data_IF_857614643928
#
_entry.id   IF_857614643928
#
_cell.length_a   1.000
_cell.length_b   1.000
_cell.length_c   1.000
_cell.angle_alpha   90.00
_cell.angle_beta   90.00
_cell.angle_gamma   90.00
#
_symmetry.space_group_name_H-M   'P 1'
#
loop_
_entity.id
_entity.type
_entity.pdbx_description
1 polymer ?
#
# COMPACT_ATOMS: atom_id res chain seq x y z
N UNK A 1 -32.40 -22.55 -8.65
CA UNK A 1 -31.31 -23.02 -7.59
C UNK A 1 -30.45 -22.17 -8.30
N UNK A 2 -30.49 -21.07 -6.54
CA UNK A 2 -29.65 -19.65 -6.94
C UNK A 2 -28.63 -19.93 -6.24
N UNK A 3 -27.56 -19.78 -7.36
CA UNK A 3 -26.23 -19.92 -6.51
C UNK A 3 -25.84 -19.00 -6.17
N UNK A 4 -25.64 -19.08 -4.93
CA UNK A 4 -25.37 -17.50 -4.23
C UNK A 4 -23.83 -17.90 -4.13
N UNK A 5 -23.44 -17.01 -5.16
CA UNK A 5 -21.83 -16.85 -5.06
C UNK A 5 -21.57 -16.59 -3.23
N UNK A 6 -20.64 -17.23 -2.81
CA UNK A 6 -20.05 -17.67 -1.63
C UNK A 6 -18.88 -16.25 -1.16
N UNK A 7 -19.02 -15.22 -1.95
CA UNK A 7 -18.20 -14.33 -1.37
C UNK A 7 -17.18 -14.02 -0.03
N UNK A 8 -16.19 -14.65 0.03
CA UNK A 8 -15.65 -14.51 1.25
C UNK A 8 -14.99 -13.23 1.11
N UNK A 9 -15.30 -12.96 2.36
CA UNK A 9 -14.99 -11.16 2.97
C UNK A 9 -13.50 -11.51 2.80
N UNK A 10 -12.93 -10.93 1.85
CA UNK A 10 -11.47 -11.04 2.19
C UNK A 10 -11.07 -9.87 3.21
N UNK A 11 -10.53 -9.90 4.27
CA UNK A 11 -10.53 -8.46 5.20
C UNK A 11 -9.27 -7.96 4.97
N UNK A 12 -9.31 -6.32 5.09
CA UNK A 12 -8.06 -5.80 5.12
C UNK A 12 -8.44 -4.20 5.15
N UNK A 13 -6.98 -3.15 5.82
CA UNK A 13 -7.29 -2.03 5.54
C UNK A 13 -7.08 -1.55 4.30
N UNK A 14 -7.87 -0.57 3.74
CA UNK A 14 -8.02 0.21 2.82
C UNK A 14 -7.34 1.62 3.22
N UNK A 15 -6.07 2.24 3.12
CA UNK A 15 -5.62 3.62 3.02
C UNK A 15 -5.55 4.12 1.53
N UNK A 16 -5.98 5.34 1.35
CA UNK A 16 -6.85 6.00 0.25
C UNK A 16 -5.82 7.65 0.69
N UNK A 17 -4.64 7.52 -0.09
CA UNK A 17 -4.02 8.96 -0.55
C UNK A 17 -3.98 9.73 -1.55
N UNK A 18 -4.55 10.97 -1.10
CA UNK A 18 -4.48 12.13 -1.85
C UNK A 18 -3.33 12.47 -3.08
N UNK A 19 -1.81 12.11 -3.08
CA UNK A 19 -0.85 12.46 -3.30
C UNK A 19 -0.20 13.46 -2.74
N UNK A 20 1.09 13.95 -3.01
CA UNK A 20 1.99 14.69 -2.48
C UNK A 20 2.35 14.11 -0.92
N UNK A 21 2.39 13.02 -0.47
CA UNK A 21 2.63 12.80 0.48
C UNK A 21 3.93 12.93 1.17
N UNK A 22 4.15 13.14 2.10
CA UNK A 22 5.96 12.71 2.64
C UNK A 22 6.33 11.99 2.69
N UNK A 23 7.81 11.40 1.45
CA UNK A 23 8.36 10.31 1.16
C UNK A 23 9.96 10.66 2.64
N UNK A 24 9.84 11.88 2.63
CA UNK A 24 11.31 12.44 3.38
C UNK A 24 11.08 12.05 4.86
N UNK A 25 10.76 13.35 5.55
CA UNK A 25 10.42 13.61 6.84
C UNK A 25 9.69 12.82 7.87
N UNK A 26 8.79 13.20 8.47
CA UNK A 26 8.13 12.39 9.34
C UNK A 26 7.38 10.94 8.76
N UNK A 27 6.56 11.32 7.21
CA UNK A 27 5.99 9.78 6.62
C UNK A 27 5.03 9.01 7.31
N UNK A 28 4.30 10.39 8.10
CA UNK A 28 3.31 9.94 8.89
C UNK A 28 2.45 8.90 8.57
N UNK A 29 1.83 9.38 6.90
CA UNK A 29 1.16 8.16 6.54
C UNK A 29 1.40 6.98 6.04
N UNK A 30 2.52 7.16 5.78
CA UNK A 30 3.73 5.39 4.87
C UNK A 30 3.53 4.93 6.58
N UNK A 31 4.27 5.46 7.44
CA UNK A 31 4.37 4.48 8.77
C UNK A 31 3.09 4.08 8.88
N UNK A 32 1.99 5.11 8.94
CA UNK A 32 0.60 4.06 9.25
C UNK A 32 0.30 3.14 8.44
N UNK A 33 0.32 3.42 6.83
CA UNK A 33 0.46 1.88 6.27
C UNK A 33 0.80 1.27 6.63
N UNK A 34 2.48 0.96 7.17
CA UNK A 34 3.58 0.10 7.33
C UNK A 34 2.90 -1.22 8.55
N UNK A 35 2.24 0.40 10.02
CA UNK A 35 1.51 -0.61 11.07
C UNK A 35 0.48 -1.42 10.50
N UNK A 36 -0.41 -0.95 9.69
CA UNK A 36 -1.71 -1.41 9.09
C UNK A 36 -1.26 -2.77 8.38
N UNK A 37 -0.38 -2.94 8.14
CA UNK A 37 0.54 -3.57 7.25
C UNK A 37 0.85 -4.78 7.80
N UNK A 38 0.92 -4.71 8.87
CA UNK A 38 1.93 -5.70 10.32
C UNK A 38 3.08 -5.42 10.74
N UNK A 39 3.46 -4.42 10.37
CA UNK A 39 4.62 -3.04 11.01
C UNK A 39 5.62 -4.13 10.41
N UNK A 40 6.73 -4.46 11.70
CA UNK A 40 8.07 -5.07 10.91
C UNK A 40 8.42 -6.57 10.30
N UNK A 41 6.80 -6.78 10.91
CA UNK A 41 6.44 -8.42 9.92
C UNK A 41 5.59 -8.19 8.92
N UNK A 42 5.44 -7.12 7.84
CA UNK A 42 4.62 -6.78 6.95
C UNK A 42 5.64 -7.46 5.41
N UNK A 43 4.67 -8.13 4.57
CA UNK A 43 5.54 -8.40 3.12
C UNK A 43 4.69 -7.47 2.13
N UNK A 44 5.35 -6.42 1.50
CA UNK A 44 4.80 -5.50 1.09
C UNK A 44 5.19 -5.52 -0.75
N UNK A 45 3.81 -5.46 -1.29
CA UNK A 45 4.11 -5.12 -2.81
C UNK A 45 4.57 -4.19 -3.45
N UNK A 46 5.10 -3.38 -3.94
CA UNK A 46 5.24 -1.92 -4.58
C UNK A 46 4.81 -2.38 -6.21
N UNK A 47 3.12 -1.49 -6.20
CA UNK A 47 3.17 -1.72 -8.20
C UNK A 47 3.21 -0.39 -8.58
N UNK A 48 4.04 0.38 -9.23
CA UNK A 48 4.53 1.39 -9.93
C UNK A 48 4.18 1.72 -10.78
N UNK A 49 3.27 1.07 -12.05
CA UNK A 49 2.52 0.82 -12.96
C UNK A 49 1.82 2.15 -13.60
N UNK A 50 1.70 3.25 -12.91
CA UNK A 50 0.76 4.18 -12.60
C UNK A 50 2.14 5.36 -13.07
N UNK A 51 3.47 5.12 -13.08
CA UNK A 51 4.48 5.88 -13.34
C UNK A 51 4.89 5.27 -14.80
N UNK A 52 5.82 6.33 -15.88
CA UNK A 52 6.60 6.35 -16.70
C UNK A 52 7.95 6.00 -16.69
N UNK A 53 8.30 6.06 -15.17
CA UNK A 53 9.34 5.39 -14.43
C UNK A 53 9.41 4.53 -13.28
N UNK A 54 8.87 3.38 -13.65
CA UNK A 54 8.34 2.84 -12.16
C UNK A 54 9.52 2.40 -11.61
N UNK A 55 10.74 1.79 -11.66
CA UNK A 55 11.46 2.05 -11.15
C UNK A 55 12.03 2.75 -10.16
N UNK A 56 12.65 4.11 -10.77
CA UNK A 56 12.56 5.18 -9.80
C UNK A 56 11.57 5.14 -8.67
N UNK A 57 10.03 5.44 -9.27
CA UNK A 57 8.93 5.41 -8.51
C UNK A 57 9.10 4.31 -7.06
N UNK A 58 9.19 2.97 -7.10
CA UNK A 58 9.59 2.26 -6.52
C UNK A 58 10.55 2.26 -5.69
N UNK A 59 11.62 2.43 -5.90
CA UNK A 59 12.76 2.78 -5.09
C UNK A 59 12.33 4.09 -4.31
N UNK A 60 11.95 5.19 -4.00
CA UNK A 60 11.29 6.24 -3.44
C UNK A 60 10.64 4.98 -2.01
N UNK A 61 9.70 4.15 -2.20
CA UNK A 61 9.12 3.88 -1.23
C UNK A 61 9.78 2.42 -0.72
N UNK A 62 10.82 1.80 -1.61
CA UNK A 62 12.09 0.53 -0.66
C UNK A 62 12.61 1.69 0.26
N UNK A 63 13.06 2.51 0.40
CA UNK A 63 13.60 3.39 1.11
C UNK A 63 12.85 4.15 2.63
N UNK A 64 11.63 3.76 2.47
CA UNK A 64 10.39 4.71 3.07
C UNK A 64 10.45 4.40 4.58
#
# INVERSE_FOLDING_TARGET
MEDRIHREVIGGHLLVIGGAEDKYNERRILKKFLELAGGEKAEILIVPVASDFPEFAADIYVQA
#
